data_IF_834694577197
#
_entry.id   IF_834694577197
#
_cell.length_a   1.000
_cell.length_b   1.000
_cell.length_c   1.000
_cell.angle_alpha   90.00
_cell.angle_beta   90.00
_cell.angle_gamma   90.00
#
_symmetry.space_group_name_H-M   'P 1'
#
loop_
_entity.id
_entity.type
_entity.pdbx_description
1 polymer ?
#
# COMPACT_ATOMS: atom_id res chain seq x y z
N UNK A 1 12.18 20.72 13.84
CA UNK A 1 11.02 19.42 13.82
C UNK A 1 11.03 19.56 12.52
N UNK A 2 10.53 18.21 12.30
CA UNK A 2 10.01 17.95 11.07
C UNK A 2 8.71 18.41 10.59
N UNK A 3 8.08 19.18 9.21
CA UNK A 3 7.01 19.54 9.18
C UNK A 3 6.12 18.23 8.40
N UNK A 4 5.09 18.32 9.44
CA UNK A 4 4.66 16.86 9.05
C UNK A 4 3.63 16.94 7.77
N UNK A 5 3.58 15.87 6.65
CA UNK A 5 3.46 16.22 5.81
C UNK A 5 1.66 15.51 5.88
N UNK A 6 0.81 16.57 4.97
CA UNK A 6 -0.42 16.18 5.25
C UNK A 6 -0.59 15.42 3.98
N UNK A 7 -1.16 14.50 4.67
CA UNK A 7 -1.73 13.30 4.29
C UNK A 7 -3.00 13.45 3.93
N UNK A 8 -3.11 13.44 2.97
CA UNK A 8 -4.95 13.08 1.98
C UNK A 8 -5.24 12.16 2.09
N UNK A 9 -6.05 12.10 2.97
CA UNK A 9 -7.17 10.90 3.46
C UNK A 9 -7.74 10.74 2.67
N UNK A 10 -7.18 9.58 1.75
CA UNK A 10 -7.66 9.04 0.34
C UNK A 10 -9.67 8.49 0.65
N UNK A 11 -9.53 8.15 1.11
CA UNK A 11 -11.35 7.43 1.82
C UNK A 11 -11.24 7.09 3.27
N UNK A 12 -12.10 7.76 4.55
CA UNK A 12 -12.84 7.42 5.24
C UNK A 12 -13.45 6.31 5.30
N UNK A 13 -13.26 5.41 4.60
CA UNK A 13 -14.43 3.86 4.74
C UNK A 13 -13.57 3.51 5.61
N UNK A 14 -14.49 2.63 6.82
CA UNK A 14 -14.00 1.62 7.53
C UNK A 14 -13.51 1.81 8.95
N UNK A 15 -14.10 2.81 9.63
CA UNK A 15 -13.52 3.01 11.12
C UNK A 15 -15.24 2.88 11.81
N UNK A 16 -15.66 1.62 11.77
CA UNK A 16 -16.87 1.76 12.46
C UNK A 16 -16.98 -0.06 12.33
N UNK A 17 -17.90 -0.66 13.48
CA UNK A 17 -18.65 -2.24 12.95
C UNK A 17 -18.68 -2.69 12.20
N UNK A 18 -18.91 -3.97 11.46
CA UNK A 18 -18.81 -4.29 10.66
C UNK A 18 -20.49 -3.91 10.13
N UNK A 19 -20.78 -3.64 8.71
CA UNK A 19 -20.02 -4.37 7.45
C UNK A 19 -18.60 -2.94 6.89
N UNK A 20 -18.26 -2.43 7.94
CA UNK A 20 -16.70 -1.62 7.40
C UNK A 20 -15.74 -2.56 7.53
N UNK A 21 -14.36 -1.81 7.14
CA UNK A 21 -13.27 -2.21 7.40
C UNK A 21 -12.86 -2.00 8.79
N UNK A 22 -11.77 -2.51 9.09
CA UNK A 22 -11.12 -2.55 10.20
C UNK A 22 -10.35 -1.25 10.75
N UNK A 23 -9.95 -0.84 9.38
CA UNK A 23 -8.61 0.14 9.20
C UNK A 23 -9.10 1.20 8.29
N UNK A 24 -8.46 2.35 8.00
CA UNK A 24 -9.07 3.20 7.71
C UNK A 24 -8.06 3.13 6.36
N UNK A 25 -7.68 3.71 5.27
CA UNK A 25 -7.02 3.59 3.67
C UNK A 25 -6.43 5.19 3.67
N UNK A 26 -5.38 5.77 3.98
CA UNK A 26 -4.89 6.87 3.87
C UNK A 26 -4.36 6.36 2.27
N UNK A 27 -3.60 7.37 1.18
CA UNK A 27 -3.25 7.40 0.45
C UNK A 27 -2.54 8.87 0.18
N UNK A 28 -0.85 8.79 -0.33
CA UNK A 28 -0.58 9.88 -0.59
C UNK A 28 -0.81 10.50 -1.66
N UNK A 29 -0.74 11.50 -2.20
CA UNK A 29 -0.95 12.19 -3.64
C UNK A 29 -0.06 11.39 -4.75
N UNK A 30 1.13 11.75 -3.97
CA UNK A 30 2.22 10.86 -4.93
C UNK A 30 2.06 9.46 -5.16
N UNK A 31 1.45 8.77 -4.00
CA UNK A 31 1.40 7.67 -4.52
C UNK A 31 0.38 7.29 -5.48
N UNK A 32 -0.49 7.90 -5.80
CA UNK A 32 -1.65 7.84 -6.53
C UNK A 32 -1.42 8.36 -7.92
N UNK A 33 -0.94 9.27 -7.96
CA UNK A 33 -0.18 9.81 -9.08
C UNK A 33 0.86 8.89 -9.90
N UNK A 34 1.64 8.24 -8.95
CA UNK A 34 2.19 7.56 -9.63
C UNK A 34 1.58 5.89 -9.83
N UNK A 35 1.25 5.84 -8.84
CA UNK A 35 0.05 4.08 -9.79
C UNK A 35 -1.00 4.62 -11.00
N UNK A 36 -1.27 5.65 -10.83
CA UNK A 36 -2.56 5.69 -12.09
C UNK A 36 -1.43 6.35 -13.84
N UNK A 37 0.12 6.44 -13.52
CA UNK A 37 0.99 6.69 -14.80
C UNK A 37 1.50 5.43 -14.93
N UNK A 38 1.17 3.97 -13.98
CA UNK A 38 2.08 2.92 -14.16
C UNK A 38 1.19 1.87 -14.68
N UNK A 39 -0.30 1.72 -13.79
CA UNK A 39 -1.13 0.94 -13.95
C UNK A 39 -2.43 1.34 -15.01
N UNK A 40 -2.97 0.49 -15.70
CA UNK A 40 -4.24 0.63 -16.21
C UNK A 40 -5.51 0.52 -15.17
N UNK A 41 -6.95 0.65 -15.71
CA UNK A 41 -7.69 0.98 -14.77
C UNK A 41 -7.94 -0.37 -13.88
N UNK A 42 -8.03 -1.82 -14.50
CA UNK A 42 -8.21 -2.96 -13.95
C UNK A 42 -7.10 -3.08 -12.73
N UNK A 43 -5.50 -2.93 -13.35
CA UNK A 43 -4.42 -3.25 -12.99
C UNK A 43 -4.42 -2.54 -11.52
N UNK A 44 -4.47 -0.79 -11.21
CA UNK A 44 -5.14 -0.01 -10.26
C UNK A 44 -6.37 -0.64 -9.34
N UNK A 45 -7.72 -0.98 -10.30
CA UNK A 45 -8.42 -1.69 -9.19
C UNK A 45 -8.23 -3.09 -8.37
N UNK A 46 -7.29 -3.55 -9.23
CA UNK A 46 -6.54 -4.81 -8.12
C UNK A 46 -5.70 -4.90 -6.84
N UNK A 47 -5.05 -4.01 -7.54
CA UNK A 47 -4.10 -3.54 -6.17
C UNK A 47 -5.00 -2.51 -5.01
N UNK A 48 -6.22 -1.93 -5.31
CA UNK A 48 -6.72 -1.14 -4.47
C UNK A 48 -7.78 -1.82 -3.63
N UNK A 49 -7.73 -3.12 -4.29
CA UNK A 49 -8.99 -4.25 -3.54
C UNK A 49 -7.97 -5.07 -2.59
N UNK A 50 -6.48 -5.55 -2.77
CA UNK A 50 -5.68 -6.24 -2.03
C UNK A 50 -5.79 -5.14 -0.47
N UNK A 51 -5.52 -3.87 -1.16
CA UNK A 51 -4.88 -2.55 0.06
C UNK A 51 -7.08 -3.07 0.72
N UNK A 52 -8.03 -2.97 0.50
CA UNK A 52 -8.98 -2.94 1.23
C UNK A 52 -9.58 -4.38 1.44
N UNK A 53 -8.83 -5.08 1.34
CA UNK A 53 -8.42 -6.77 1.89
C UNK A 53 -7.77 -6.55 3.39
N UNK A 54 -6.77 -6.02 3.11
CA UNK A 54 -5.90 -6.06 4.51
C UNK A 54 -6.81 -5.47 5.60
N UNK A 55 -6.81 -3.89 5.02
CA UNK A 55 -7.73 -3.06 5.91
C UNK A 55 -8.99 -3.66 6.61
N UNK A 56 -9.59 -4.71 6.11
CA UNK A 56 -10.63 -5.62 6.61
C UNK A 56 -10.40 -6.46 7.20
N UNK A 57 -9.02 -7.10 7.84
CA UNK A 57 -7.77 -7.63 9.09
C UNK A 57 -7.66 -7.60 10.06
N UNK A 58 -7.69 -7.72 11.16
CA UNK A 58 -7.55 -7.56 12.47
C UNK A 58 -6.19 -7.18 12.47
N UNK A 59 -5.07 -7.47 11.68
CA UNK A 59 -3.60 -7.62 10.93
C UNK A 59 -3.64 -7.55 9.99
N UNK A 60 -3.24 -6.36 9.45
CA UNK A 60 -3.42 -5.59 8.04
C UNK A 60 -2.06 -6.41 7.62
N UNK A 61 -0.89 -6.66 8.84
CA UNK A 61 0.68 -6.95 8.33
C UNK A 61 0.90 -8.39 8.15
N UNK A 62 -0.37 -9.72 8.56
CA UNK A 62 -0.51 -10.95 7.77
C UNK A 62 -1.23 -11.25 7.52
N UNK A 63 -1.55 -11.42 6.25
CA UNK A 63 -2.39 -11.97 5.42
C UNK A 63 -2.37 -13.33 4.76
N UNK A 64 -3.64 -14.17 4.80
CA UNK A 64 -3.48 -15.70 3.91
C UNK A 64 -3.77 -15.32 2.57
N UNK A 65 -4.20 -14.06 2.49
CA UNK A 65 -4.53 -14.08 0.51
C UNK A 65 -4.08 -12.90 -0.16
N UNK A 66 -2.57 -12.03 0.42
CA UNK A 66 -2.23 -11.04 -0.03
C UNK A 66 -0.93 -11.51 0.29
N UNK A 67 0.13 -11.08 -0.24
CA UNK A 67 1.98 -11.20 -0.50
C UNK A 67 2.00 -10.20 0.24
N UNK A 68 1.93 -10.43 1.53
CA UNK A 68 2.77 -8.96 2.48
C UNK A 68 4.02 -10.01 3.11
N UNK A 69 4.88 -8.58 2.92
CA UNK A 69 6.52 -8.32 3.12
C UNK A 69 6.83 -7.55 4.12
N UNK A 70 7.25 -7.47 5.31
CA UNK A 70 7.91 -6.62 6.05
C UNK A 70 9.26 -5.85 5.30
N UNK A 71 10.01 -4.97 4.83
CA UNK A 71 10.74 -4.30 4.54
C UNK A 71 11.06 -3.11 5.36
N UNK A 72 12.00 -3.28 6.55
CA UNK A 72 12.77 -2.25 7.74
C UNK A 72 11.64 -2.04 8.20
N UNK A 73 10.65 -0.23 8.34
CA UNK A 73 9.82 -0.18 9.10
C UNK A 73 8.53 -0.20 8.34
N UNK A 74 9.09 -0.62 7.29
CA UNK A 74 7.33 -0.30 6.57
C UNK A 74 6.87 -1.90 6.20
N UNK A 75 5.73 -2.06 5.11
CA UNK A 75 4.97 -3.08 4.74
C UNK A 75 4.89 -3.19 3.47
N UNK A 76 5.06 -3.91 1.95
CA UNK A 76 4.84 -3.97 0.73
C UNK A 76 4.20 -5.42 0.64
N UNK A 77 2.92 -4.97 -0.20
CA UNK A 77 2.11 -6.25 -0.92
C UNK A 77 3.04 -6.24 -2.37
N UNK A 78 2.87 -7.50 -2.41
CA UNK A 78 3.89 -7.94 -3.43
C UNK A 78 3.05 -9.22 -4.64
N UNK A 79 2.85 -8.53 -5.29
CA UNK A 79 2.26 -9.69 -6.92
C UNK A 79 3.01 -8.91 -7.62
N UNK A 80 2.41 -10.61 -8.55
CA UNK A 80 2.50 -10.38 -10.36
C UNK A 80 1.93 -11.10 -10.91
N UNK A 81 1.62 -11.46 -12.16
CA UNK A 81 1.01 -11.93 -13.53
C UNK A 81 -0.70 -11.80 -13.00
N UNK A 82 -1.81 -12.93 -13.47
CA UNK A 82 -2.56 -12.73 -13.28
C UNK A 82 -3.29 -11.27 -14.06
N UNK A 83 -4.26 -10.40 -13.16
CA UNK A 83 -4.75 -8.81 -13.28
C UNK A 83 -3.99 -7.80 -13.74
N UNK A 84 -2.54 -8.34 -13.41
CA UNK A 84 -1.35 -7.64 -13.49
C UNK A 84 -0.31 -7.78 -14.69
N UNK A 85 -0.78 -8.85 -15.72
CA UNK A 85 -0.06 -9.46 -16.77
C UNK A 85 1.51 -9.28 -16.18
N UNK A 86 2.11 -8.94 -17.45
CA UNK A 86 3.42 -9.18 -17.13
C UNK A 86 4.43 -8.22 -15.93
N UNK A 87 3.03 -7.58 -15.17
CA UNK A 87 3.77 -6.67 -14.32
C UNK A 87 3.97 -7.39 -12.89
N UNK A 88 5.10 -6.77 -12.41
CA UNK A 88 5.99 -7.29 -10.79
C UNK A 88 5.57 -6.25 -10.07
N UNK A 89 4.55 -5.70 -8.98
CA UNK A 89 3.86 -4.93 -8.36
C UNK A 89 4.83 -4.94 -7.10
N UNK A 90 5.35 -4.24 -6.18
CA UNK A 90 5.54 -3.70 -5.33
C UNK A 90 4.37 -2.54 -4.58
N UNK A 91 3.56 -2.84 -3.92
CA UNK A 91 2.61 -1.29 -3.37
C UNK A 91 3.29 -1.18 -1.76
N UNK A 92 3.80 0.26 -1.15
CA UNK A 92 4.58 0.44 0.02
C UNK A 92 3.10 0.87 0.83
N UNK A 93 3.33 0.13 2.13
CA UNK A 93 2.44 1.18 3.30
C UNK A 93 2.87 1.18 4.43
N UNK A 94 2.68 1.91 5.10
CA UNK A 94 2.84 2.20 6.83
C UNK A 94 1.55 1.63 7.88
N UNK A 95 1.58 1.29 8.76
CA UNK A 95 0.51 0.72 10.13
C UNK A 95 0.20 2.29 10.85
N UNK A 96 -0.48 2.87 10.58
CA UNK A 96 -0.54 4.17 12.03
C UNK A 96 -1.56 3.71 12.91
N UNK A 97 -1.18 2.82 13.86
CA UNK A 97 -1.89 2.07 15.07
C UNK A 97 -2.77 3.15 16.16
N UNK A 98 -1.84 4.47 15.78
CA UNK A 98 -2.92 5.21 16.60
C UNK A 98 -4.15 6.38 15.84
N UNK A 99 -4.31 5.84 14.71
CA UNK A 99 -5.51 5.91 13.94
C UNK A 99 -6.18 5.02 12.79
N UNK A 100 -5.74 4.58 13.78
CA UNK A 100 -6.47 2.32 12.91
C UNK A 100 -6.13 2.61 11.22
N UNK A 101 -4.73 3.21 10.86
CA UNK A 101 -5.19 3.53 9.19
C UNK A 101 -3.54 2.95 8.91
N UNK A 102 -3.99 2.85 7.44
CA UNK A 102 -3.06 2.04 6.42
C UNK A 102 -2.65 3.36 5.20
N UNK A 103 -1.60 3.96 5.29
CA UNK A 103 -0.83 4.43 4.57
C UNK A 103 -0.40 4.37 3.24
N UNK A 104 -0.55 4.36 2.44
CA UNK A 104 -0.17 3.86 1.25
C UNK A 104 0.91 5.07 0.16
N UNK A 105 2.00 4.75 0.59
CA UNK A 105 3.41 5.16 0.22
C UNK A 105 3.88 5.43 -0.87
N UNK A 106 3.33 4.18 -1.89
CA UNK A 106 3.89 4.55 -3.32
C UNK A 106 3.77 3.16 -4.05
N UNK A 107 3.98 3.26 -5.32
CA UNK A 107 4.55 1.35 -5.53
C UNK A 107 5.66 1.57 -6.69
N UNK A 108 6.31 0.47 -6.68
CA UNK A 108 7.08 0.25 -7.74
C UNK A 108 6.92 -0.44 -9.00
N UNK A 109 7.71 -0.64 -10.22
CA UNK A 109 7.58 -2.32 -10.60
C UNK A 109 9.21 -2.93 -10.94
N UNK A 110 9.04 -3.67 -10.13
CA UNK A 110 10.03 -5.03 -10.39
C UNK A 110 10.53 -5.66 -11.58
N UNK A 111 11.80 -5.49 -12.04
CA UNK A 111 11.89 -6.47 -13.32
C UNK A 111 12.35 -8.17 -12.95
N UNK A 112 12.70 -8.14 -11.51
CA UNK A 112 12.82 -9.36 -10.50
C UNK A 112 12.11 -9.46 -9.64
N UNK A 113 12.30 -10.68 -8.97
CA UNK A 113 11.55 -11.36 -8.02
C UNK A 113 12.39 -11.20 -6.55
N UNK A 114 13.96 -10.68 -6.73
CA UNK A 114 14.66 -10.03 -5.65
C UNK A 114 14.23 -8.75 -4.67
N UNK A 115 15.29 -8.96 -3.43
CA UNK A 115 14.86 -7.61 -3.00
C UNK A 115 14.35 -6.41 -3.44
N UNK A 116 13.76 -5.75 -2.72
CA UNK A 116 13.27 -4.23 -2.55
C UNK A 116 14.63 -3.55 -2.49
N UNK A 117 15.17 -3.02 -4.27
CA UNK A 117 16.38 -1.40 -4.11
C UNK A 117 16.73 -0.63 -2.96
N UNK A 118 17.92 -0.77 -2.83
CA UNK A 118 17.93 0.60 -1.54
C UNK A 118 17.46 1.86 -1.58
N UNK A 119 17.78 1.91 -2.88
CA UNK A 119 17.18 3.59 -3.12
C UNK A 119 15.82 3.45 -3.20
N UNK A 120 14.95 3.05 -3.68
CA UNK A 120 13.54 2.29 -3.11
C UNK A 120 12.95 2.58 -2.07
N UNK A 121 13.56 1.85 -0.82
CA UNK A 121 13.48 1.91 0.42
C UNK A 121 13.62 2.75 0.90
N UNK A 122 14.99 4.17 0.50
CA UNK A 122 15.38 5.17 1.10
C UNK A 122 13.95 5.94 0.65
N UNK A 123 13.69 5.89 -0.53
CA UNK A 123 12.76 6.82 -1.29
C UNK A 123 11.05 6.62 -0.43
N UNK A 124 10.54 5.59 -0.19
CA UNK A 124 9.84 5.24 0.55
C UNK A 124 9.68 5.79 1.76
N UNK A 125 10.82 5.59 2.77
CA UNK A 125 11.19 6.40 4.19
C UNK A 125 10.79 7.15 4.42
N UNK A 126 11.20 8.48 3.28
CA UNK A 126 11.18 9.39 3.38
C UNK A 126 9.91 10.00 2.68
N UNK A 127 8.94 9.46 2.77
CA UNK A 127 7.39 9.51 2.61
C UNK A 127 6.91 9.29 3.92
N UNK A 128 7.03 8.58 4.38
CA UNK A 128 6.72 8.69 6.09
C UNK A 128 7.24 9.48 6.92
#
# INVERSE_FOLDING_TARGET
MAKRRKVKLGVRKGGGPPPGYEWSVGILDFAAHEAAAVLGTSQYRHIAMQVKQLAAQGDPTHSAMVDVRQVEDLWEIRDKGGPLGNLNIRAFFCVDNSRRALIVLGLIVKKNDGKTPLGDKVRMRHRW
#
